data_IF_994056248492
#
_entry.id   IF_994056248492
#
_cell.length_a   1.000
_cell.length_b   1.000
_cell.length_c   1.000
_cell.angle_alpha   90.00
_cell.angle_beta   90.00
_cell.angle_gamma   90.00
#
_symmetry.space_group_name_H-M   'P 1'
#
loop_
_entity.id
_entity.type
_entity.pdbx_description
1 polymer ?
#
# COMPACT_ATOMS: atom_id res chain seq x y z
N UNK A 1 -15.04 -2.14 -15.72
CA UNK A 1 -13.18 -3.04 -16.01
C UNK A 1 -12.54 -2.13 -14.92
N UNK A 2 -11.71 -0.55 -15.08
CA UNK A 2 -10.82 -0.18 -14.47
C UNK A 2 -11.07 -0.05 -12.63
N UNK A 3 -12.98 0.06 -12.24
CA UNK A 3 -12.89 -0.49 -11.21
C UNK A 3 -12.61 -1.47 -10.30
N UNK A 4 -12.50 -2.80 -11.38
CA UNK A 4 -12.32 -3.86 -10.62
C UNK A 4 -10.63 -3.94 -10.29
N UNK A 5 -9.77 -3.81 -11.64
CA UNK A 5 -8.87 -3.40 -11.58
C UNK A 5 -7.93 -3.01 -10.18
N UNK A 6 -8.39 -1.15 -9.67
CA UNK A 6 -8.11 -0.47 -9.15
C UNK A 6 -8.59 -1.52 -7.81
N UNK A 7 -9.79 -2.03 -7.74
CA UNK A 7 -10.44 -3.12 -6.19
C UNK A 7 -9.32 -3.96 -5.61
N UNK A 8 -8.34 -5.07 -7.01
CA UNK A 8 -7.70 -5.92 -7.08
C UNK A 8 -6.32 -5.59 -6.46
N UNK A 9 -6.11 -4.14 -7.32
CA UNK A 9 -4.68 -4.14 -6.85
C UNK A 9 -4.68 -3.55 -5.03
N UNK A 10 -5.40 -2.48 -5.10
CA UNK A 10 -5.57 -1.82 -3.84
C UNK A 10 -6.09 -2.90 -2.53
N UNK A 11 -6.44 -4.06 -2.81
CA UNK A 11 -7.14 -5.33 -1.73
C UNK A 11 -5.72 -5.59 -1.65
N UNK A 12 -5.00 -6.51 -2.76
CA UNK A 12 -4.08 -7.24 -2.62
C UNK A 12 -2.74 -6.50 -2.17
N UNK A 13 -2.92 -5.38 -2.47
CA UNK A 13 -1.63 -4.16 -1.83
C UNK A 13 -1.38 -4.19 -0.03
N UNK A 14 -3.16 -3.89 0.28
CA UNK A 14 -3.24 -3.53 1.75
C UNK A 14 -2.95 -4.34 2.20
N UNK A 15 -3.90 -5.23 1.66
CA UNK A 15 -3.87 -6.82 2.65
C UNK A 15 -2.61 -7.22 2.68
N UNK A 16 -2.00 -7.40 1.87
CA UNK A 16 -0.25 -7.80 1.92
C UNK A 16 0.24 -7.33 3.13
N UNK A 17 0.33 -5.62 2.88
CA UNK A 17 0.96 -4.87 3.81
C UNK A 17 0.69 -5.10 5.27
N UNK A 18 -0.86 -5.36 5.85
CA UNK A 18 -1.51 -5.30 6.58
C UNK A 18 -0.99 -6.81 7.24
N UNK A 19 -1.20 -8.11 6.12
CA UNK A 19 -1.11 -9.17 7.11
C UNK A 19 0.65 -9.29 7.03
N UNK A 20 1.25 -8.93 6.48
CA UNK A 20 2.83 -9.16 6.58
C UNK A 20 3.36 -8.07 7.75
N UNK A 21 2.80 -6.64 8.10
CA UNK A 21 2.94 -5.97 9.35
C UNK A 21 2.66 -6.69 10.45
N UNK A 22 1.29 -7.52 10.60
CA UNK A 22 0.92 -8.01 11.65
C UNK A 22 2.19 -9.44 12.39
N UNK A 23 2.58 -10.09 10.51
CA UNK A 23 3.51 -11.46 10.68
C UNK A 23 4.80 -11.00 11.14
N UNK A 24 5.71 -9.63 11.26
CA UNK A 24 7.03 -9.25 11.75
C UNK A 24 6.36 -9.03 13.02
N UNK A 25 5.10 -8.59 13.35
CA UNK A 25 5.57 -8.37 15.08
C UNK A 25 5.38 -9.41 15.50
N UNK A 26 4.66 -10.37 15.22
CA UNK A 26 4.26 -11.46 15.76
C UNK A 26 5.59 -12.85 15.69
N UNK A 27 6.26 -12.62 14.70
CA UNK A 27 7.26 -13.62 14.44
C UNK A 27 8.26 -13.21 14.43
N UNK A 28 9.04 -11.93 14.78
CA UNK A 28 10.26 -11.07 14.17
C UNK A 28 11.13 -10.87 12.84
N UNK A 29 10.03 -11.32 11.72
CA UNK A 29 10.61 -11.80 10.87
C UNK A 29 9.42 -11.59 9.79
N UNK A 30 9.44 -10.52 8.13
CA UNK A 30 8.77 -10.70 7.33
C UNK A 30 8.28 -12.18 6.51
N UNK A 31 7.28 -12.34 5.81
CA UNK A 31 7.12 -13.03 4.96
C UNK A 31 7.68 -13.54 3.70
N UNK A 32 8.40 -14.51 3.94
CA UNK A 32 9.49 -14.53 2.96
C UNK A 32 10.81 -14.58 2.89
N UNK A 33 11.99 -14.20 2.22
CA UNK A 33 13.39 -14.19 2.61
C UNK A 33 13.52 -13.65 3.50
N UNK A 34 14.99 -13.94 4.11
CA UNK A 34 15.52 -13.29 5.46
C UNK A 34 15.43 -11.47 5.51
N UNK A 35 15.85 -11.40 4.13
CA UNK A 35 16.02 -9.76 4.03
C UNK A 35 14.38 -9.54 3.13
N UNK A 36 13.81 -8.41 3.35
CA UNK A 36 12.21 -8.89 3.05
C UNK A 36 11.83 -8.25 1.64
N UNK A 37 12.95 -7.44 1.08
CA UNK A 37 12.99 -6.89 -0.27
C UNK A 37 13.76 -5.45 -0.22
N UNK A 38 14.27 -5.01 -1.82
CA UNK A 38 14.93 -3.92 -2.00
C UNK A 38 14.77 -2.43 -1.16
N UNK A 39 13.68 -1.98 -0.29
CA UNK A 39 12.92 -0.82 0.01
C UNK A 39 13.91 -1.65 1.56
N UNK A 40 14.17 -2.51 2.34
CA UNK A 40 15.14 -2.80 3.74
C UNK A 40 16.27 -2.20 3.22
N UNK A 41 16.96 -2.15 2.21
CA UNK A 41 18.00 -1.66 1.97
C UNK A 41 17.91 -0.12 1.87
N UNK A 42 17.13 0.50 1.85
CA UNK A 42 16.69 1.84 1.95
C UNK A 42 16.59 2.43 3.74
N UNK A 43 16.00 1.66 4.26
CA UNK A 43 16.09 2.15 5.59
C UNK A 43 17.05 1.64 6.39
N UNK A 44 17.62 0.68 6.12
CA UNK A 44 18.75 0.45 6.90
C UNK A 44 20.51 1.36 6.85
N UNK A 45 20.40 2.43 5.04
CA UNK A 45 21.47 3.20 5.02
C UNK A 45 20.65 4.39 6.25
N UNK A 46 19.61 4.51 6.86
CA UNK A 46 19.60 5.41 7.51
C UNK A 46 19.59 4.58 9.16
N UNK A 47 19.89 3.66 9.12
CA UNK A 47 20.35 2.60 10.52
C UNK A 47 18.91 2.32 10.83
N UNK A 48 18.22 2.35 10.26
CA UNK A 48 16.50 1.74 11.17
C UNK A 48 16.49 0.21 10.93
N UNK A 49 16.20 -0.25 11.81
CA UNK A 49 16.02 -1.76 12.28
C UNK A 49 14.19 -1.94 11.29
N UNK A 50 14.36 -2.34 10.19
CA UNK A 50 13.30 -2.64 9.51
C UNK A 50 12.71 -3.49 9.98
N UNK A 51 12.60 -4.82 10.83
CA UNK A 51 11.85 -5.67 11.61
C UNK A 51 10.96 -5.01 12.74
N UNK A 52 11.14 -3.55 12.86
CA UNK A 52 10.07 -2.95 13.48
C UNK A 52 9.35 -2.04 13.19
N UNK A 53 9.39 -2.64 11.73
CA UNK A 53 8.46 -1.11 10.70
C UNK A 53 7.33 -1.81 10.96
N UNK A 54 6.95 -3.19 11.43
CA UNK A 54 5.21 -3.51 11.14
C UNK A 54 4.42 -2.98 11.40
N UNK A 55 4.14 -1.90 12.53
CA UNK A 55 3.37 -0.85 12.78
C UNK A 55 2.90 0.13 11.69
N UNK A 56 4.16 0.32 10.80
CA UNK A 56 3.95 1.04 9.94
C UNK A 56 3.64 0.46 8.44
N UNK A 57 3.93 -0.74 8.33
CA UNK A 57 2.70 -1.93 7.30
C UNK A 57 1.49 -1.81 7.42
N UNK A 58 1.37 -1.99 9.09
CA UNK A 58 -0.30 -2.21 9.41
C UNK A 58 -1.27 -0.49 9.16
N UNK A 59 -0.57 0.40 9.49
CA UNK A 59 -1.00 1.50 9.31
C UNK A 59 -1.23 1.55 7.70
N UNK A 60 -0.07 1.54 6.74
CA UNK A 60 -0.82 1.48 5.22
C UNK A 60 -1.30 0.87 4.51
N UNK A 61 -1.40 -0.65 5.36
CA UNK A 61 -2.44 -1.60 4.50
C UNK A 61 -3.87 -1.29 5.00
N UNK A 62 -4.09 -0.91 6.42
CA UNK A 62 -5.55 0.25 7.28
C UNK A 62 -5.72 1.38 6.10
N UNK A 63 -5.04 2.32 5.75
CA UNK A 63 -5.10 3.10 4.90
C UNK A 63 -5.72 3.06 3.61
N UNK A 64 -4.89 1.78 2.69
CA UNK A 64 -5.38 1.02 1.81
C UNK A 64 -6.74 0.94 1.38
N UNK A 65 -6.68 -0.76 2.97
CA UNK A 65 -7.91 -1.05 2.68
C UNK A 65 -9.28 0.20 2.79
N UNK A 66 -9.19 1.19 3.87
CA UNK A 66 -9.78 2.31 4.00
C UNK A 66 -10.18 3.25 2.82
N UNK A 67 -9.04 3.73 2.05
CA UNK A 67 -9.06 3.90 0.14
C UNK A 67 -9.55 3.26 -0.22
N UNK A 68 -10.40 1.43 -0.46
CA UNK A 68 -11.00 0.97 -0.82
C UNK A 68 -12.59 1.08 -0.03
N UNK A 69 -12.44 1.00 0.89
CA UNK A 69 -13.98 1.24 1.59
C UNK A 69 -14.43 2.58 1.04
N UNK A 70 -14.15 3.66 1.08
CA UNK A 70 -14.39 4.97 0.56
C UNK A 70 -14.66 4.92 -1.01
N UNK A 71 -13.40 4.46 -1.85
CA UNK A 71 -14.05 4.27 -3.18
C UNK A 71 -15.32 3.52 -3.47
N UNK A 72 -15.32 2.61 -2.65
CA UNK A 72 -17.11 1.57 -3.39
C UNK A 72 -18.18 2.29 -2.73
N UNK A 73 -17.44 3.18 -1.59
CA UNK A 73 -19.42 3.86 -0.70
C UNK A 73 -19.00 5.41 -1.45
N UNK A 74 -18.74 6.08 -2.55
CA UNK A 74 -18.33 6.93 -2.80
C UNK A 74 -18.27 8.15 -1.70
N UNK A 75 -17.27 8.09 -1.15
CA UNK A 75 -16.74 9.10 -0.12
C UNK A 75 -15.93 10.59 -0.91
N UNK A 76 -16.45 11.59 -0.55
CA UNK A 76 -15.42 12.60 -1.06
C UNK A 76 -13.98 12.45 -0.65
N UNK A 77 -13.73 11.76 0.62
CA UNK A 77 -12.16 12.42 0.45
C UNK A 77 -11.75 10.64 0.15
N UNK A 78 -12.26 9.85 -0.68
CA UNK A 78 -11.66 8.97 -1.18
C UNK A 78 -10.36 9.42 -2.49
N UNK A 79 -10.62 10.39 -3.03
CA UNK A 79 -9.82 10.46 -4.34
C UNK A 79 -8.45 11.30 -3.33
N UNK A 80 -8.40 11.88 -2.43
CA UNK A 80 -7.52 12.21 -1.24
C UNK A 80 -6.83 11.69 -0.70
N UNK A 81 -7.37 10.40 -0.45
CA UNK A 81 -6.26 9.32 0.83
C UNK A 81 -5.60 9.00 -0.74
N UNK A 82 -6.54 8.02 -1.87
CA UNK A 82 -5.88 7.35 -2.47
C UNK A 82 -4.81 7.92 -2.72
N UNK A 83 -4.94 9.55 -3.30
CA UNK A 83 -3.77 9.68 -4.35
C UNK A 83 -2.49 9.58 -3.07
N UNK A 84 -2.99 10.54 -1.91
CA UNK A 84 -1.62 10.10 -0.23
C UNK A 84 -1.03 8.82 0.07
N UNK A 85 -1.97 7.84 -0.29
CA UNK A 85 -1.25 6.57 0.28
C UNK A 85 -0.49 5.93 -0.80
N UNK A 86 -0.95 6.14 -2.26
CA UNK A 86 -0.23 5.94 -3.24
C UNK A 86 1.15 6.37 -3.77
N UNK A 87 1.11 7.95 -3.01
CA UNK A 87 2.34 8.78 -2.89
C UNK A 87 3.29 8.13 -1.62
N UNK A 88 2.83 8.06 -0.60
CA UNK A 88 3.17 7.10 0.64
C UNK A 88 3.80 5.93 0.38
N UNK A 89 3.15 5.41 -0.23
CA UNK A 89 3.83 4.05 -0.58
C UNK A 89 4.72 3.58 -1.49
N UNK A 90 5.12 4.83 -2.09
CA UNK A 90 6.22 4.89 -3.37
C UNK A 90 7.10 3.58 -3.07
N UNK A 91 8.03 3.87 -2.19
CA UNK A 91 9.47 3.64 -1.28
C UNK A 91 8.89 1.93 -0.84
N UNK A 92 7.98 1.16 -1.38
CA UNK A 92 7.39 -0.09 -1.10
C UNK A 92 7.63 -0.98 -2.58
N UNK A 93 9.08 -1.03 -2.48
CA UNK A 93 10.04 -1.43 -4.45
C UNK A 93 9.74 -3.03 -4.21
N UNK A 94 10.17 -3.97 -5.18
CA UNK A 94 9.20 -3.12 -6.52
C UNK A 94 7.70 -3.04 -6.51
N UNK A 95 7.34 -4.31 -6.04
CA UNK A 95 5.77 -4.70 -6.22
C UNK A 95 4.63 -3.77 -6.06
N UNK A 96 4.80 -3.01 -4.18
CA UNK A 96 4.09 -2.33 -3.86
C UNK A 96 4.36 -0.88 -4.26
N UNK A 97 5.14 -0.49 -4.86
CA UNK A 97 5.71 0.78 -5.80
C UNK A 97 4.86 0.35 -7.51
N UNK A 98 5.17 -0.23 -7.88
CA UNK A 98 4.21 -0.80 -9.23
C UNK A 98 2.69 -0.37 -8.99
N UNK A 99 2.18 -1.09 -8.06
CA UNK A 99 0.77 -1.14 -7.54
C UNK A 99 0.60 0.66 -7.25
N UNK A 100 1.29 1.03 -6.59
CA UNK A 100 1.41 2.90 -5.78
C UNK A 100 0.94 3.63 -7.36
N UNK A 101 2.24 3.12 -8.10
CA UNK A 101 2.18 4.10 -9.46
C UNK A 101 0.88 3.47 -10.13
N UNK A 102 0.13 2.41 -10.40
CA UNK A 102 -0.65 1.77 -11.20
C UNK A 102 -2.10 2.92 -10.63
N UNK A 103 -2.32 2.73 -9.13
CA UNK A 103 -3.56 3.56 -9.02
C UNK A 103 -3.58 4.87 -8.78
N UNK A 104 -2.30 5.51 -8.74
CA UNK A 104 -1.64 7.02 -9.11
C UNK A 104 -2.45 7.13 -10.08
N UNK A 105 -1.80 6.47 -11.30
CA UNK A 105 -2.06 7.28 -12.79
C UNK A 105 -3.67 6.78 -13.02
N UNK A 106 -4.55 5.58 -12.52
CA UNK A 106 -5.90 5.60 -12.25
C UNK A 106 -6.50 6.44 -11.99
N UNK A 107 -6.41 7.00 -10.93
CA UNK A 107 -7.08 8.10 -10.31
C UNK A 107 -6.47 9.17 -10.20
N UNK A 108 -5.49 9.86 -11.21
CA UNK A 108 -4.88 11.02 -11.86
C UNK A 108 -6.17 11.25 -13.50
N UNK A 109 -5.91 10.01 -13.71
CA UNK A 109 -6.46 10.30 -15.65
C UNK A 109 -7.75 9.47 -15.91
N UNK A 110 -8.09 8.80 -15.00
CA UNK A 110 -9.38 8.36 -14.99
C UNK A 110 -10.47 8.37 -13.78
N UNK A 111 -10.27 9.32 -13.20
CA UNK A 111 -11.27 10.14 -12.04
C UNK A 111 -12.88 9.96 -12.64
N UNK A 112 -13.15 10.14 -13.41
CA UNK A 112 -14.53 10.78 -13.78
C UNK A 112 -15.07 8.98 -14.17
N UNK A 113 -14.33 7.78 -15.05
CA UNK A 113 -14.70 6.90 -15.04
C UNK A 113 -14.51 5.79 -13.64
N UNK A 114 -13.83 6.27 -12.94
CA UNK A 114 -14.21 5.52 -11.60
C UNK A 114 -14.82 6.00 -10.71
N UNK A 115 -15.81 7.07 -11.13
CA UNK A 115 -16.83 7.67 -10.52
C UNK A 115 -16.63 8.63 -9.20
N UNK A 116 -15.25 9.33 -8.79
CA UNK A 116 -14.53 9.66 -7.72
C UNK A 116 -14.39 11.27 -7.71
#
# INVERSE_FOLDING_TARGET
>A
MLKLILTILTLLNGGFMLIDGIHVMLKGKYIGPELPGPWAKIFQVFHINVFKLGPLFILFGCFWLLFLFAFWFNQQWAYLLGVSISILTLWYIPVGSLVSVIVLLLLLIARTKLGI
#
